data_IF_550644346141
#
_entry.id   IF_550644346141
#
_cell.length_a   1.000
_cell.length_b   1.000
_cell.length_c   1.000
_cell.angle_alpha   90.00
_cell.angle_beta   90.00
_cell.angle_gamma   90.00
#
_symmetry.space_group_name_H-M   'P 1'
#
loop_
_entity.id
_entity.type
_entity.pdbx_description
1 polymer ?
#
# COMPACT_ATOMS: atom_id res chain seq x y z
N UNK A 1 30.94 -8.06 -6.16
CA UNK A 1 30.54 -6.85 -5.21
C UNK A 1 30.06 -7.24 -3.85
N UNK A 2 30.08 -6.29 -2.96
CA UNK A 2 29.44 -6.45 -1.56
C UNK A 2 27.86 -6.83 -2.07
N UNK A 3 26.89 -6.05 -2.95
CA UNK A 3 26.02 -6.80 -3.41
C UNK A 3 25.30 -7.81 -4.01
N UNK A 4 26.58 -8.30 -4.56
CA UNK A 4 26.54 -9.92 -4.76
C UNK A 4 26.58 -10.60 -3.67
N UNK A 5 27.10 -10.84 -2.63
CA UNK A 5 27.40 -11.32 -1.41
C UNK A 5 26.20 -10.90 -0.55
N UNK A 6 25.42 -9.57 -0.87
CA UNK A 6 24.07 -9.72 -0.10
C UNK A 6 23.30 -10.30 -0.86
N UNK A 7 22.95 -10.64 -1.94
CA UNK A 7 21.92 -11.19 -3.04
C UNK A 7 21.91 -12.80 -2.68
N UNK A 8 22.97 -12.96 -2.35
CA UNK A 8 22.91 -14.98 -1.37
C UNK A 8 21.78 -15.18 -0.50
N UNK A 9 22.31 -13.97 0.56
CA UNK A 9 21.85 -14.13 1.96
C UNK A 9 20.59 -14.02 2.14
N UNK A 10 19.89 -14.88 1.56
CA UNK A 10 18.07 -14.89 1.01
C UNK A 10 16.71 -15.30 2.46
N UNK A 11 18.19 -14.69 3.99
CA UNK A 11 17.89 -15.44 4.67
C UNK A 11 17.48 -13.73 5.79
N UNK A 12 18.22 -13.24 5.51
CA UNK A 12 18.62 -12.07 5.91
C UNK A 12 17.47 -10.92 5.83
N UNK A 13 16.67 -11.27 4.80
CA UNK A 13 16.02 -10.02 4.15
C UNK A 13 14.51 -10.69 3.51
N UNK A 14 13.94 -9.67 3.75
CA UNK A 14 12.61 -10.25 3.10
C UNK A 14 12.06 -10.12 1.05
N UNK A 15 12.94 -8.88 1.14
CA UNK A 15 13.00 -8.45 -0.61
C UNK A 15 14.82 -7.38 -0.40
N UNK A 16 14.98 -7.99 -1.58
CA UNK A 16 16.48 -7.64 -2.16
C UNK A 16 16.02 -6.59 -3.38
N UNK A 17 16.40 -5.38 -3.21
CA UNK A 17 16.13 -4.00 -4.29
C UNK A 17 17.40 -3.75 -4.65
N UNK A 18 17.83 -4.09 -6.22
CA UNK A 18 19.16 -3.41 -6.81
C UNK A 18 18.71 -2.89 -8.37
N UNK A 19 18.70 -1.50 -8.51
CA UNK A 19 18.50 -1.07 -9.24
C UNK A 19 17.82 -1.10 -9.93
N UNK A 20 16.21 -0.63 -8.97
CA UNK A 20 15.13 -1.00 -9.52
C UNK A 20 14.55 -2.41 -9.87
N UNK A 21 15.71 -3.12 -9.39
CA UNK A 21 15.07 -4.53 -9.76
C UNK A 21 14.79 -5.31 -8.56
N UNK A 22 13.11 -5.19 -7.67
CA UNK A 22 12.95 -6.25 -6.91
C UNK A 22 13.01 -7.92 -7.00
N UNK A 23 13.70 -8.34 -6.02
CA UNK A 23 13.78 -9.69 -5.79
C UNK A 23 13.33 -10.12 -4.23
N UNK A 24 12.05 -11.36 -4.43
CA UNK A 24 11.68 -11.76 -3.11
C UNK A 24 11.63 -13.05 -3.45
N UNK A 25 12.30 -13.55 -2.06
CA UNK A 25 12.31 -15.45 -2.11
C UNK A 25 10.89 -15.95 -1.46
N UNK A 26 10.25 -15.33 -0.81
CA UNK A 26 8.86 -15.99 -0.72
C UNK A 26 8.06 -15.88 -1.24
N UNK A 27 6.71 -16.81 -1.80
CA UNK A 27 5.87 -16.47 -2.16
C UNK A 27 4.73 -15.28 -2.30
N UNK A 28 4.95 -15.16 -0.59
CA UNK A 28 3.84 -14.40 -0.68
C UNK A 28 3.69 -12.96 -0.71
N UNK A 29 5.74 -12.40 -0.39
CA UNK A 29 5.96 -10.96 -1.04
C UNK A 29 6.49 -11.11 -2.81
N UNK A 30 6.04 -12.04 -2.86
CA UNK A 30 5.94 -12.25 -4.53
C UNK A 30 4.34 -11.54 -4.89
N UNK A 31 3.01 -12.11 -3.99
CA UNK A 31 2.13 -11.50 -4.57
C UNK A 31 2.12 -9.74 -4.28
N UNK A 32 2.71 -9.45 -3.53
CA UNK A 32 2.81 -7.82 -2.93
C UNK A 32 3.52 -7.28 -4.36
N UNK A 33 4.19 -7.68 -5.05
CA UNK A 33 5.15 -7.29 -6.48
C UNK A 33 4.11 -6.77 -6.97
N UNK A 34 2.64 -7.68 -7.14
CA UNK A 34 1.71 -8.17 -8.38
C UNK A 34 1.39 -6.32 -8.33
N UNK A 35 1.08 -5.66 -9.55
CA UNK A 35 0.29 -4.32 -9.74
C UNK A 35 -1.06 -4.68 -9.96
N UNK A 36 -1.96 -4.12 -8.60
CA UNK A 36 -3.14 -4.12 -8.68
C UNK A 36 -4.09 -2.94 -9.39
N UNK A 37 -5.63 -3.08 -9.87
CA UNK A 37 -5.84 -1.27 -10.69
C UNK A 37 -5.71 -0.72 -9.40
N UNK A 38 -5.94 -0.51 -8.01
CA UNK A 38 -5.63 0.34 -7.11
C UNK A 38 -4.46 0.95 -7.43
N UNK A 39 -3.58 0.47 -7.70
CA UNK A 39 -2.15 0.83 -7.72
C UNK A 39 -2.03 2.08 -8.71
N UNK A 40 -2.74 1.73 -9.88
CA UNK A 40 -2.31 2.13 -11.14
C UNK A 40 -3.49 3.40 -10.58
N UNK A 41 -4.64 3.54 -10.16
CA UNK A 41 -5.76 4.86 -9.95
C UNK A 41 -4.17 5.90 -8.73
N UNK A 42 -3.65 4.87 -7.90
CA UNK A 42 -3.14 6.17 -6.83
C UNK A 42 -1.64 6.40 -7.82
N UNK A 43 -1.13 5.95 -8.73
CA UNK A 43 0.11 6.29 -9.82
C UNK A 43 -0.45 7.45 -10.84
N UNK A 44 -1.91 7.11 -10.81
CA UNK A 44 -2.52 8.09 -12.08
C UNK A 44 -2.25 9.61 -11.04
N UNK A 45 -3.03 9.27 -9.88
CA UNK A 45 -3.18 10.41 -9.35
C UNK A 45 -1.73 11.40 -9.09
N UNK A 46 -1.21 10.57 -8.31
CA UNK A 46 0.18 10.91 -8.14
C UNK A 46 1.26 11.64 -9.57
N UNK A 47 0.51 11.36 -10.45
CA UNK A 47 1.21 11.83 -11.56
C UNK A 47 0.53 13.20 -11.78
N UNK A 48 -0.89 13.30 -11.68
CA UNK A 48 -1.73 14.91 -11.81
C UNK A 48 -1.21 15.56 -10.65
N UNK A 49 -0.76 15.34 -9.05
CA UNK A 49 -0.32 16.15 -8.26
C UNK A 49 0.78 16.46 -8.77
N UNK A 50 2.18 15.62 -9.42
CA UNK A 50 3.55 16.60 -9.76
C UNK A 50 2.94 17.29 -11.10
N UNK A 51 2.31 17.08 -11.63
CA UNK A 51 2.56 18.27 -12.85
C UNK A 51 1.65 19.64 -12.50
N UNK A 52 1.23 18.92 -11.41
CA UNK A 52 0.50 20.42 -10.56
C UNK A 52 1.45 21.54 -9.87
N UNK A 53 2.30 20.49 -9.37
CA UNK A 53 3.04 21.35 -7.93
C UNK A 53 4.43 21.92 -9.07
N UNK A 54 5.07 20.66 -9.96
CA UNK A 54 5.89 21.28 -11.25
C UNK A 54 6.19 22.65 -11.50
N UNK A 55 5.08 23.06 -11.77
CA UNK A 55 4.93 24.94 -12.25
C UNK A 55 5.06 25.85 -11.27
N UNK A 56 5.04 25.47 -9.85
CA UNK A 56 4.96 26.14 -9.01
C UNK A 56 5.87 26.43 -8.21
N UNK A 57 7.24 25.26 -8.52
CA UNK A 57 9.00 25.11 -8.23
C UNK A 57 9.82 25.87 -9.42
N UNK A 58 9.17 26.08 -10.54
CA UNK A 58 9.91 26.45 -11.84
C UNK A 58 10.74 28.23 -11.33
N UNK A 59 10.09 28.83 -10.43
CA UNK A 59 10.89 29.90 -9.91
C UNK A 59 11.52 29.75 -8.31
N UNK A 60 11.95 28.73 -7.99
CA UNK A 60 12.72 28.53 -6.89
C UNK A 60 13.67 27.48 -6.72
N UNK A 61 14.58 27.60 -8.01
CA UNK A 61 15.68 26.44 -9.33
C UNK A 61 16.74 25.55 -8.14
N UNK A 62 16.34 25.94 -6.74
CA UNK A 62 17.24 25.28 -5.93
C UNK A 62 16.55 24.24 -4.66
N UNK A 63 15.41 24.40 -4.39
CA UNK A 63 14.34 23.60 -3.76
C UNK A 63 13.77 23.03 -4.63
N UNK A 64 14.68 21.55 -4.70
CA UNK A 64 13.45 20.04 -4.90
C UNK A 64 12.83 19.98 -3.98
N UNK A 65 11.38 20.91 -4.09
CA UNK A 65 10.12 20.43 -2.19
C UNK A 65 9.83 18.81 -2.51
N UNK A 66 9.96 17.70 -1.87
CA UNK A 66 9.18 16.55 -1.98
C UNK A 66 8.46 16.73 -1.12
N UNK A 67 8.15 18.07 -0.59
CA UNK A 67 6.68 17.48 0.37
C UNK A 67 5.39 17.26 -0.13
N UNK A 68 5.59 17.26 -1.64
CA UNK A 68 4.12 16.52 -2.25
C UNK A 68 4.08 15.79 -2.06
N UNK A 69 5.00 15.11 -2.71
CA UNK A 69 5.36 13.76 -2.86
C UNK A 69 5.13 12.88 -1.17
N UNK A 70 5.72 13.43 -0.30
CA UNK A 70 5.32 13.08 0.90
C UNK A 70 4.19 12.57 1.81
N UNK A 71 3.43 14.05 1.06
CA UNK A 71 2.17 14.29 2.06
C UNK A 71 0.96 13.44 0.96
N UNK A 72 1.50 13.09 -0.36
CA UNK A 72 0.55 12.30 -0.45
C UNK A 72 0.66 10.75 -0.02
N UNK A 73 1.26 9.78 0.39
CA UNK A 73 1.46 8.69 1.06
C UNK A 73 1.05 8.85 2.31
N UNK A 74 1.37 10.68 2.61
CA UNK A 74 0.88 10.52 4.51
C UNK A 74 -0.87 10.72 4.39
N UNK A 75 -1.30 11.35 3.57
CA UNK A 75 -2.52 11.48 3.12
C UNK A 75 -3.50 9.91 2.77
N UNK A 76 -2.95 9.06 2.06
CA UNK A 76 -2.99 7.86 1.46
C UNK A 76 -3.08 6.70 3.32
N UNK A 77 -1.91 6.91 3.85
CA UNK A 77 -1.94 6.41 5.93
C UNK A 77 -3.22 7.01 6.02
N UNK A 78 -3.19 8.30 6.23
CA UNK A 78 -4.23 8.63 7.21
C UNK A 78 -5.42 8.37 7.23
N UNK A 79 -6.02 8.15 5.64
CA UNK A 79 -7.20 7.88 5.36
C UNK A 79 -7.54 6.53 5.96
N UNK A 80 -6.38 5.56 5.29
CA UNK A 80 -6.65 4.40 5.83
C UNK A 80 -6.58 4.02 7.52
N UNK A 81 -5.90 4.46 8.57
CA UNK A 81 -6.08 4.12 9.99
C UNK A 81 -7.08 5.20 10.43
N UNK A 82 -7.27 6.08 9.49
CA UNK A 82 -9.04 7.01 10.06
C UNK A 82 -10.14 5.74 9.74
N UNK A 83 -10.44 5.14 8.52
CA UNK A 83 -11.82 4.47 8.35
C UNK A 83 -11.20 3.04 9.14
N UNK A 84 -10.56 2.35 8.92
CA UNK A 84 -9.56 1.38 10.27
C UNK A 84 -10.39 1.91 11.49
N UNK A 85 -10.01 2.65 12.19
CA UNK A 85 -10.69 3.23 13.28
C UNK A 85 -11.98 3.42 13.46
N UNK A 86 -12.62 3.90 12.61
CA UNK A 86 -14.27 4.48 12.30
C UNK A 86 -14.69 2.74 12.22
N UNK A 87 -14.35 1.66 11.80
CA UNK A 87 -14.79 0.32 11.47
C UNK A 87 -14.88 -0.28 13.34
N UNK A 88 -13.12 -0.37 13.63
CA UNK A 88 -12.82 -1.00 15.19
C UNK A 88 -13.99 -0.22 15.93
N UNK A 89 -14.45 1.07 15.80
CA UNK A 89 -15.31 1.52 16.86
C UNK A 89 -16.95 1.31 16.62
N UNK A 90 -17.10 0.45 15.42
CA UNK A 90 -18.52 0.10 14.64
C UNK A 90 -19.37 -0.96 15.63
N UNK A 91 -20.39 -1.36 15.54
CA UNK A 91 -21.02 -2.51 16.43
C UNK A 91 -20.50 -3.81 15.81
N UNK A 92 -20.46 -3.87 14.50
CA UNK A 92 -20.37 -4.91 13.56
C UNK A 92 -19.00 -4.86 13.61
N UNK A 93 -18.00 -3.95 13.46
CA UNK A 93 -16.15 -4.10 13.18
C UNK A 93 -16.08 -4.93 11.85
N UNK A 94 -17.06 -5.01 10.51
CA UNK A 94 -16.86 -5.29 9.64
C UNK A 94 -16.09 -4.79 8.67
N UNK A 95 -15.16 -5.39 8.03
CA UNK A 95 -14.39 -4.69 7.00
C UNK A 95 -14.81 -5.28 5.51
N UNK A 96 -15.45 -4.37 4.64
CA UNK A 96 -15.73 -4.64 3.54
C UNK A 96 -14.97 -4.20 2.35
N UNK A 97 -14.94 -4.87 1.30
CA UNK A 97 -15.02 -4.37 -0.26
C UNK A 97 -15.08 -2.75 -0.21
N UNK A 98 -16.20 -2.30 0.23
CA UNK A 98 -16.40 -0.78 0.39
C UNK A 98 -15.33 0.07 0.86
N UNK A 99 -15.06 0.00 2.07
CA UNK A 99 -13.85 -0.02 3.05
C UNK A 99 -12.48 0.20 2.21
N UNK A 100 -12.26 -0.95 1.13
CA UNK A 100 -10.70 -1.61 0.52
C UNK A 100 -11.02 0.18 -0.44
N UNK A 101 -12.01 0.01 -1.38
CA UNK A 101 -12.06 1.08 -2.13
C UNK A 101 -11.90 2.69 -1.66
N UNK A 102 -12.66 2.69 -0.52
CA UNK A 102 -12.83 4.17 0.16
C UNK A 102 -11.18 4.60 0.67
N UNK A 103 -10.38 3.64 1.02
CA UNK A 103 -8.83 3.56 1.02
C UNK A 103 -7.85 3.75 0.10
N UNK A 104 -8.42 3.52 -0.64
CA UNK A 104 -7.48 3.06 -1.75
C UNK A 104 -6.83 2.20 -1.96
N UNK A 105 -7.41 0.81 -1.52
CA UNK A 105 -6.95 -0.34 -1.49
C UNK A 105 -7.45 -1.77 -2.34
N UNK A 106 -7.38 -1.95 -3.26
CA UNK A 106 -7.94 -3.41 -4.00
C UNK A 106 -8.10 -4.55 -2.83
N UNK A 107 -9.40 -4.97 -2.84
CA UNK A 107 -9.85 -5.99 -2.17
C UNK A 107 -10.02 -7.08 -2.16
N UNK A 108 -8.90 -7.78 -3.63
CA UNK A 108 -8.28 -8.82 -3.67
C UNK A 108 -6.68 -9.03 -3.54
N UNK A 109 -5.95 -7.79 -4.24
CA UNK A 109 -4.67 -7.92 -4.31
C UNK A 109 -4.24 -7.11 -2.80
N UNK A 110 -5.22 -6.37 -1.72
CA UNK A 110 -4.29 -5.92 -1.28
C UNK A 110 -4.59 -6.37 0.14
N UNK A 111 -5.62 -7.52 0.11
CA UNK A 111 -5.88 -8.20 1.34
C UNK A 111 -5.05 -8.87 2.11
N UNK A 112 -4.04 -9.36 1.81
CA UNK A 112 -2.75 -9.61 2.94
C UNK A 112 -2.35 -8.84 3.38
N UNK A 113 -1.68 -7.90 2.74
CA UNK A 113 -1.09 -6.68 3.23
C UNK A 113 -2.03 -5.83 4.40
N UNK A 114 -3.69 -5.80 3.94
CA UNK A 114 -4.82 -5.36 5.02
C UNK A 114 -4.45 -5.96 6.46
N UNK A 115 -4.45 -7.51 6.43
CA UNK A 115 -4.56 -8.68 7.37
C UNK A 115 -3.37 -8.81 8.93
N UNK A 116 -1.98 -8.47 7.59
CA UNK A 116 -0.77 -8.29 8.70
C UNK A 116 -0.96 -6.99 9.15
N UNK A 117 -0.91 -5.42 8.49
CA UNK A 117 -1.50 -4.48 9.10
C UNK A 117 -2.12 -4.63 10.66
N UNK A 118 -3.17 -5.36 10.45
CA UNK A 118 -4.98 -4.86 11.39
C UNK A 118 -3.90 -5.83 12.55
N UNK A 119 -3.64 -7.07 12.53
CA UNK A 119 -2.68 -8.06 13.43
C UNK A 119 -1.57 -7.69 14.02
N UNK A 120 -0.64 -6.68 13.54
CA UNK A 120 0.73 -6.32 13.79
C UNK A 120 0.11 -5.42 14.95
N UNK A 121 -0.92 -4.26 14.24
CA UNK A 121 -0.97 -3.20 14.86
C UNK A 121 -2.53 -3.84 16.48
N UNK A 122 -3.26 -4.52 16.20
CA UNK A 122 -4.40 -5.13 17.38
C UNK A 122 -5.22 -4.31 16.78
N UNK A 123 -5.90 -4.61 16.00
CA UNK A 123 -7.08 -3.47 15.18
C UNK A 123 -7.79 -4.49 15.68
N UNK A 124 -8.73 -4.01 16.28
CA UNK A 124 -10.61 -5.24 16.16
C UNK A 124 -11.47 -5.13 15.73
N UNK A 125 -11.09 -5.81 14.00
CA UNK A 125 -11.86 -5.83 12.93
C UNK A 125 -11.78 -7.13 12.59
N UNK A 126 -13.07 -7.38 11.68
CA UNK A 126 -13.38 -8.85 10.76
C UNK A 126 -13.13 -8.17 9.37
N UNK A 127 -12.50 -8.94 8.43
CA UNK A 127 -12.61 -8.58 7.00
C UNK A 127 -12.86 -9.97 6.50
N UNK A 128 -14.61 -9.00 5.89
CA UNK A 128 -14.91 -10.15 4.98
C UNK A 128 -14.65 -11.23 3.83
N UNK A 129 -14.21 -12.40 3.79
CA UNK A 129 -14.46 -12.83 2.91
C UNK A 129 -15.01 -13.37 1.83
N UNK A 130 -14.47 -13.31 0.87
CA UNK A 130 -15.94 -13.87 -0.33
C UNK A 130 -15.70 -14.87 -0.21
N UNK A 131 -16.56 -16.21 0.64
CA UNK A 131 -16.29 -17.40 0.62
C UNK A 131 -17.73 -17.97 1.29
N UNK A 132 -18.86 -17.36 1.19
CA UNK A 132 -20.04 -18.03 1.44
C UNK A 132 -20.89 -17.71 0.60
N UNK A 133 -20.87 -18.22 -0.84
CA UNK A 133 -21.42 -18.64 -1.71
C UNK A 133 -22.40 -19.06 -1.35
N UNK A 134 -23.73 -19.03 -1.04
CA UNK A 134 -24.61 -20.40 -0.76
C UNK A 134 -25.03 -21.04 -1.92
N UNK A 135 -25.09 -22.35 -1.46
CA UNK A 135 -24.95 -23.82 -2.09
C UNK A 135 -26.82 -23.25 -2.51
N UNK A 136 -26.95 -23.42 -4.09
CA UNK A 136 -28.04 -23.75 -5.21
C UNK A 136 -28.42 -24.99 -4.54
#
# INVERSE_FOLDING_TARGET
TTEKIFETKQNLFDLFVDQQNLKVHSSLHERLLELSPADRLKYNHLLELRSKCQPLLAGDSDATDDSWFTGFFMAQNTQLFKELLVVSRSTEKLWTDEHMHRVGLDPHGDKLFLTELVERYGIDIVLITDSVCCPA
#
